data_IF_108559769277
#
_entry.id   IF_108559769277
#
_cell.length_a   1.000
_cell.length_b   1.000
_cell.length_c   1.000
_cell.angle_alpha   90.00
_cell.angle_beta   90.00
_cell.angle_gamma   90.00
#
_symmetry.space_group_name_H-M   'P 1'
#
loop_
_entity.id
_entity.type
_entity.pdbx_description
1 polymer ?
#
# COMPACT_ATOMS: atom_id res chain seq x y z
N UNK A 1 25.16 7.41 -22.60
CA UNK A 1 24.90 8.34 -23.11
C UNK A 1 23.97 8.84 -22.11
N UNK A 2 24.17 9.81 -21.34
CA UNK A 2 23.04 9.89 -19.70
C UNK A 2 22.09 10.50 -20.34
N UNK A 3 21.01 9.78 -20.39
CA UNK A 3 19.29 9.82 -20.16
C UNK A 3 19.17 11.54 -19.35
N UNK A 4 18.79 12.18 -19.90
CA UNK A 4 18.52 13.59 -19.15
C UNK A 4 17.03 13.14 -18.79
N UNK A 5 16.87 12.74 -17.81
CA UNK A 5 15.28 12.20 -17.17
C UNK A 5 14.73 14.06 -17.27
N UNK A 6 13.70 14.86 -17.95
CA UNK A 6 12.70 15.48 -17.45
C UNK A 6 12.42 15.53 -16.93
N UNK A 7 12.12 16.20 -15.63
CA UNK A 7 10.77 16.48 -14.84
C UNK A 7 9.72 17.37 -15.30
N UNK A 8 8.84 17.25 -14.78
CA UNK A 8 7.68 17.90 -15.02
C UNK A 8 6.61 18.02 -13.61
N UNK A 9 6.70 19.46 -13.68
CA UNK A 9 5.83 20.01 -12.06
C UNK A 9 4.33 19.94 -12.44
N UNK A 10 3.58 19.98 -11.62
CA UNK A 10 2.05 19.45 -11.89
C UNK A 10 1.13 19.33 -10.75
N UNK A 11 0.18 19.99 -10.73
CA UNK A 11 -0.59 19.67 -9.22
C UNK A 11 -1.79 19.39 -10.11
N UNK A 12 -2.72 17.56 -9.32
CA UNK A 12 -3.78 17.19 -9.58
C UNK A 12 -4.56 17.61 -8.75
N UNK A 13 -6.10 18.44 -8.97
CA UNK A 13 -7.12 18.87 -8.03
C UNK A 13 -8.29 18.66 -8.54
N UNK A 14 -9.24 18.23 -7.59
CA UNK A 14 -10.93 18.39 -7.92
C UNK A 14 -11.31 19.38 -7.56
N UNK A 15 -12.81 19.72 -7.75
CA UNK A 15 -13.96 20.84 -7.67
C UNK A 15 -15.53 19.85 -7.51
N UNK A 16 -16.16 19.47 -6.60
CA UNK A 16 -17.64 19.01 -6.49
C UNK A 16 -18.31 20.14 -6.65
N UNK A 17 -19.35 20.06 -7.55
CA UNK A 17 -20.45 20.99 -7.45
C UNK A 17 -21.45 20.79 -6.37
N UNK A 18 -21.95 21.36 -5.29
CA UNK A 18 -23.05 21.25 -4.29
C UNK A 18 -23.81 20.61 -4.51
N UNK A 19 -24.38 20.18 -6.10
CA UNK A 19 -25.88 19.83 -6.27
C UNK A 19 -25.87 18.69 -7.46
N UNK A 20 -26.56 17.28 -6.42
CA UNK A 20 -26.89 15.78 -6.74
C UNK A 20 -27.75 15.95 -7.92
N UNK A 21 -27.80 15.48 -8.89
CA UNK A 21 -28.85 15.25 -9.96
C UNK A 21 -30.00 14.57 -9.37
N UNK A 22 -31.17 14.67 -9.68
CA UNK A 22 -32.81 13.73 -9.40
C UNK A 22 -32.67 12.53 -9.19
N UNK A 23 -31.12 11.60 -9.93
CA UNK A 23 -30.87 10.05 -9.59
C UNK A 23 -29.62 10.48 -9.07
N UNK A 24 -29.40 11.20 -7.74
CA UNK A 24 -28.04 10.80 -7.31
C UNK A 24 -26.75 11.16 -7.40
N UNK A 25 -26.89 10.95 -8.62
CA UNK A 25 -24.82 11.29 -9.31
C UNK A 25 -25.05 13.11 -9.06
N UNK A 26 -23.61 13.08 -8.82
CA UNK A 26 -23.13 14.52 -8.73
C UNK A 26 -22.14 15.13 -9.82
N UNK A 27 -22.27 16.16 -9.93
CA UNK A 27 -21.20 16.85 -10.85
C UNK A 27 -19.96 16.68 -10.36
N UNK A 28 -18.80 17.21 -11.33
CA UNK A 28 -17.25 16.65 -10.22
C UNK A 28 -16.33 17.77 -11.54
N UNK A 29 -15.42 18.51 -11.39
CA UNK A 29 -14.53 18.85 -12.05
C UNK A 29 -13.03 18.62 -11.70
N UNK A 30 -12.36 17.45 -12.65
CA UNK A 30 -10.86 16.89 -12.10
C UNK A 30 -9.93 17.96 -13.23
N UNK A 31 -8.86 18.06 -12.36
CA UNK A 31 -7.75 19.42 -13.27
C UNK A 31 -6.21 18.85 -13.00
N UNK A 32 -5.70 19.15 -13.56
CA UNK A 32 -3.79 19.39 -13.88
C UNK A 32 -3.56 20.34 -13.98
N UNK A 33 -3.12 21.47 -13.29
CA UNK A 33 -2.34 22.25 -13.08
C UNK A 33 -0.50 22.00 -13.71
N UNK A 34 -0.44 22.89 -14.68
CA UNK A 34 1.21 22.57 -15.39
C UNK A 34 1.88 23.67 -14.78
N UNK A 35 3.03 23.97 -14.38
CA UNK A 35 3.92 25.25 -14.18
C UNK A 35 4.20 25.60 -15.48
N UNK A 36 4.10 27.01 -15.96
CA UNK A 36 4.76 27.66 -17.22
C UNK A 36 5.59 26.99 -17.78
N UNK A 37 6.72 26.46 -17.47
CA UNK A 37 8.37 26.49 -17.61
C UNK A 37 8.20 25.09 -17.96
N UNK A 38 7.39 23.82 -17.43
CA UNK A 38 6.91 22.90 -18.41
C UNK A 38 5.85 22.43 -19.44
N UNK A 39 5.26 23.11 -19.80
CA UNK A 39 4.30 23.50 -20.25
C UNK A 39 4.37 22.91 -21.96
N UNK A 40 5.59 23.23 -22.53
CA UNK A 40 5.88 23.58 -23.88
C UNK A 40 6.61 21.63 -23.94
N UNK A 41 6.40 21.07 -22.96
CA UNK A 41 6.83 19.64 -22.89
C UNK A 41 5.50 18.94 -23.01
N UNK A 42 4.75 19.20 -22.63
CA UNK A 42 3.03 18.69 -22.42
C UNK A 42 3.12 18.95 -23.69
N UNK A 43 1.71 17.30 -24.66
CA UNK A 43 0.77 17.33 -25.39
C UNK A 43 -0.32 16.74 -25.34
N UNK A 44 -0.22 16.21 -24.51
CA UNK A 44 -1.90 16.64 -23.70
C UNK A 44 -1.88 15.40 -22.67
N UNK A 45 -3.07 15.53 -21.68
CA UNK A 45 -3.53 15.05 -20.56
C UNK A 45 -4.94 14.36 -20.65
N UNK A 46 -4.71 12.84 -20.13
CA UNK A 46 -5.76 11.56 -19.85
C UNK A 46 -5.96 11.40 -18.87
N UNK A 47 -7.56 11.51 -18.31
CA UNK A 47 -8.15 11.26 -17.61
C UNK A 47 -8.81 9.54 -17.85
N UNK A 48 -8.42 9.06 -16.83
CA UNK A 48 -9.16 7.29 -16.77
C UNK A 48 -9.89 7.09 -15.58
N UNK A 49 -10.11 6.32 -15.82
CA UNK A 49 -11.17 5.99 -14.30
C UNK A 49 -10.11 4.98 -13.81
N UNK A 50 -10.20 4.73 -12.46
CA UNK A 50 -9.29 3.65 -11.97
C UNK A 50 -9.79 2.28 -12.07
N UNK A 51 -9.19 1.12 -12.81
CA UNK A 51 -9.51 -0.12 -12.62
C UNK A 51 -10.15 -0.49 -13.84
N UNK A 52 -10.71 0.52 -14.96
CA UNK A 52 -11.39 0.24 -16.26
C UNK A 52 -9.89 0.65 -17.34
N UNK A 53 -8.62 0.87 -17.07
CA UNK A 53 -7.71 1.20 -18.33
C UNK A 53 -7.26 0.81 -19.56
N UNK A 54 -8.31 -0.33 -19.64
CA UNK A 54 -8.19 -1.16 -20.59
C UNK A 54 -9.33 -0.46 -21.70
N UNK A 55 -10.25 0.35 -21.02
CA UNK A 55 -11.68 1.33 -22.12
C UNK A 55 -10.37 2.83 -22.54
N UNK A 56 -10.81 3.13 -23.31
CA UNK A 56 -10.56 4.69 -23.85
C UNK A 56 -10.80 5.64 -22.51
N UNK A 57 -10.02 6.51 -22.77
CA UNK A 57 -9.78 7.84 -21.94
C UNK A 57 -11.54 8.20 -21.77
N UNK A 58 -11.66 8.36 -20.33
CA UNK A 58 -12.67 9.09 -20.40
C UNK A 58 -13.04 10.69 -20.55
N UNK A 59 -11.59 11.02 -20.43
CA UNK A 59 -11.43 12.84 -21.14
C UNK A 59 -9.90 12.59 -21.70
N UNK A 60 -9.63 13.49 -22.73
CA UNK A 60 -8.32 13.95 -23.27
C UNK A 60 -8.53 15.30 -23.52
N UNK A 61 -7.49 15.94 -23.11
CA UNK A 61 -6.95 17.61 -22.93
C UNK A 61 -5.60 18.09 -23.42
N UNK A 62 -6.13 18.45 -24.63
CA UNK A 62 -4.82 19.05 -25.86
C UNK A 62 -4.22 20.27 -25.13
N UNK A 63 -5.64 21.06 -25.03
CA UNK A 63 -5.66 22.65 -24.93
C UNK A 63 -5.84 22.87 -23.68
N UNK A 64 -4.50 23.21 -22.69
CA UNK A 64 -4.77 23.78 -21.65
C UNK A 64 -5.21 25.27 -21.66
N UNK A 65 -5.78 26.00 -20.70
CA UNK A 65 -5.85 27.33 -20.36
C UNK A 65 -5.53 27.78 -19.31
N UNK A 66 -5.10 28.90 -19.38
CA UNK A 66 -4.18 29.72 -18.23
C UNK A 66 -5.10 29.88 -17.09
N UNK A 67 -4.73 29.54 -15.89
CA UNK A 67 -5.52 29.79 -14.29
C UNK A 67 -4.34 30.55 -13.93
N UNK A 68 -5.16 31.34 -13.13
CA UNK A 68 -4.23 32.08 -11.96
C UNK A 68 -5.49 31.84 -10.95
N UNK A 69 -4.66 31.15 -9.40
CA UNK A 69 -5.10 31.10 -8.29
C UNK A 69 -5.59 32.97 -7.53
N UNK A 70 -6.43 32.79 -7.07
CA UNK A 70 -6.99 33.89 -6.98
C UNK A 70 -6.40 34.58 -5.59
N UNK A 71 -5.36 33.67 -4.76
CA UNK A 71 -4.78 33.85 -3.64
C UNK A 71 -3.00 33.87 -3.73
N UNK A 72 -2.51 33.56 -5.05
CA UNK A 72 -1.44 33.83 -5.06
C UNK A 72 -0.95 34.14 -6.61
N UNK A 73 0.30 34.85 -6.25
CA UNK A 73 0.67 35.40 -7.43
C UNK A 73 1.42 34.40 -8.49
N UNK A 74 1.19 33.25 -8.73
CA UNK A 74 1.62 32.11 -9.46
C UNK A 74 0.52 32.03 -10.11
N UNK A 75 0.67 31.46 -11.41
CA UNK A 75 -0.23 30.76 -12.85
C UNK A 75 0.37 29.79 -13.33
N UNK A 76 -1.13 29.20 -14.09
CA UNK A 76 -0.47 27.46 -14.30
C UNK A 76 -0.82 27.46 -15.51
N UNK A 77 -0.99 26.73 -16.53
CA UNK A 77 -1.56 25.74 -17.32
C UNK A 77 -2.72 24.76 -17.27
N UNK A 78 -3.77 24.79 -16.91
CA UNK A 78 -4.85 24.05 -16.54
C UNK A 78 -5.51 23.04 -17.78
N UNK A 79 -5.19 21.57 -17.51
CA UNK A 79 -6.05 20.56 -18.57
C UNK A 79 -6.92 20.22 -17.08
N UNK A 80 -7.89 19.89 -17.86
CA UNK A 80 -9.88 19.51 -17.00
C UNK A 80 -10.74 18.63 -17.66
N UNK A 81 -11.13 17.87 -17.07
CA UNK A 81 -12.60 17.10 -17.58
C UNK A 81 -13.55 17.73 -16.16
N UNK A 82 -14.63 18.03 -16.80
CA UNK A 82 -15.95 17.66 -15.93
C UNK A 82 -16.91 16.49 -16.01
N UNK A 83 -17.43 15.79 -14.78
CA UNK A 83 -18.38 14.61 -15.15
C UNK A 83 -19.05 14.49 -14.15
N UNK A 84 -20.15 13.32 -14.44
CA UNK A 84 -21.04 13.60 -13.54
C UNK A 84 -21.08 11.53 -13.12
N UNK A 85 -21.26 11.39 -11.74
CA UNK A 85 -20.93 10.08 -10.94
C UNK A 85 -21.69 9.58 -10.45
N UNK A 86 -22.10 8.53 -9.95
CA UNK A 86 -22.50 7.14 -8.76
C UNK A 86 -21.59 7.58 -7.75
N UNK A 87 -21.47 8.29 -6.88
CA UNK A 87 -19.99 7.78 -5.93
C UNK A 87 -18.81 8.62 -5.71
N UNK A 88 -18.37 8.80 -4.82
CA UNK A 88 -16.77 8.87 -5.18
C UNK A 88 -15.78 7.49 -5.59
N UNK A 89 -14.73 8.24 -6.25
CA UNK A 89 -13.96 6.93 -7.31
C UNK A 89 -12.85 7.78 -7.37
N UNK A 90 -11.54 6.41 -8.24
CA UNK A 90 -10.39 6.81 -8.18
C UNK A 90 -10.04 7.30 -9.48
N UNK A 91 -9.72 7.67 -9.93
CA UNK A 91 -9.00 8.28 -11.41
C UNK A 91 -7.45 8.55 -11.24
N UNK A 92 -6.94 8.05 -12.56
CA UNK A 92 -5.79 8.03 -13.09
C UNK A 92 -5.31 8.97 -14.03
N UNK A 93 -4.98 10.03 -13.53
CA UNK A 93 -4.30 11.58 -14.60
C UNK A 93 -3.32 10.81 -15.14
N UNK A 94 -3.21 11.06 -16.74
CA UNK A 94 -1.82 10.10 -17.42
C UNK A 94 -1.50 11.94 -18.37
N UNK A 95 -0.20 12.53 -17.70
CA UNK A 95 0.31 13.06 -18.86
C UNK A 95 1.11 13.03 -19.91
N UNK A 96 0.87 13.40 -20.85
CA UNK A 96 1.62 12.78 -22.08
C UNK A 96 2.49 13.77 -22.47
N UNK A 97 3.84 13.74 -22.29
CA UNK A 97 4.49 14.45 -23.18
C UNK A 97 5.06 14.68 -25.10
N UNK A 98 4.99 15.90 -25.37
CA UNK A 98 5.41 15.68 -27.08
C UNK A 98 6.22 14.81 -28.03
N UNK A 99 7.49 14.41 -26.44
CA UNK A 99 8.57 13.38 -27.16
C UNK A 99 7.74 11.80 -26.89
N UNK A 100 6.66 11.82 -26.35
CA UNK A 100 5.93 10.41 -26.26
C UNK A 100 6.02 9.70 -24.51
N UNK A 101 7.19 10.71 -23.78
CA UNK A 101 7.05 10.16 -22.45
C UNK A 101 5.95 10.51 -21.43
N UNK A 102 5.68 9.60 -20.38
CA UNK A 102 4.59 9.70 -20.00
C UNK A 102 4.85 10.13 -18.44
N UNK A 103 3.86 10.83 -17.60
CA UNK A 103 3.60 10.28 -16.10
C UNK A 103 2.19 9.94 -15.72
N UNK A 104 1.72 9.23 -15.01
CA UNK A 104 0.53 8.90 -14.45
C UNK A 104 0.34 9.03 -12.55
N UNK A 105 -0.94 9.78 -12.51
CA UNK A 105 -1.17 10.48 -11.07
C UNK A 105 -2.50 9.82 -10.29
N UNK A 106 -2.37 8.73 -10.04
CA UNK A 106 -3.70 7.97 -9.16
C UNK A 106 -4.52 8.98 -8.09
N UNK A 107 -5.64 9.83 -8.43
CA UNK A 107 -6.52 11.09 -7.57
C UNK A 107 -7.86 10.29 -7.03
N UNK A 108 -7.57 10.56 -6.06
CA UNK A 108 -9.24 10.20 -5.43
C UNK A 108 -10.37 11.42 -5.14
N UNK A 109 -11.32 11.37 -6.17
CA UNK A 109 -12.69 12.07 -5.81
C UNK A 109 -13.36 12.00 -4.80
N UNK A 110 -13.69 13.01 -4.07
CA UNK A 110 -14.52 12.54 -2.67
C UNK A 110 -15.86 14.17 -3.42
N UNK A 111 -16.99 13.28 -2.57
CA UNK A 111 -18.14 14.26 -3.19
C UNK A 111 -18.15 15.11 -1.71
N UNK A 112 -17.22 15.16 -0.84
CA UNK A 112 -17.36 16.36 0.53
C UNK A 112 -16.71 17.04 0.61
N UNK A 113 -15.79 17.51 -0.02
CA UNK A 113 -14.96 18.46 -0.31
C UNK A 113 -14.24 19.19 -1.65
N UNK A 114 -14.39 20.36 -1.98
CA UNK A 114 -12.79 20.34 -3.22
C UNK A 114 -11.63 20.29 -2.46
N UNK A 115 -10.79 19.42 -3.27
CA UNK A 115 -9.33 18.70 -2.82
C UNK A 115 -8.85 19.36 -3.82
N UNK A 116 -7.59 20.11 -3.82
CA UNK A 116 -6.02 20.36 -4.27
C UNK A 116 -5.15 19.39 -3.65
N UNK A 117 -4.36 18.52 -4.25
CA UNK A 117 -3.14 18.20 -4.07
C UNK A 117 -2.20 19.33 -3.60
N UNK A 118 -1.06 18.73 -2.42
CA UNK A 118 -0.13 19.71 -2.94
C UNK A 118 0.95 19.57 -4.46
N UNK A 119 1.70 20.39 -4.68
CA UNK A 119 2.53 20.55 -5.93
C UNK A 119 3.39 19.08 -5.73
N UNK A 120 3.21 17.98 -7.01
CA UNK A 120 4.20 17.51 -7.29
C UNK A 120 4.99 17.24 -8.44
N UNK A 121 6.24 16.38 -8.01
CA UNK A 121 7.23 16.53 -8.89
C UNK A 121 7.40 15.87 -9.70
N UNK A 122 6.69 15.06 -11.36
CA UNK A 122 7.40 13.59 -11.30
C UNK A 122 8.54 13.63 -12.71
N UNK A 123 9.19 12.93 -13.09
CA UNK A 123 10.15 12.58 -14.04
C UNK A 123 9.45 12.04 -15.01
N UNK A 124 9.64 12.55 -16.08
CA UNK A 124 8.47 12.21 -17.60
C UNK A 124 9.46 10.88 -18.07
N UNK A 125 9.33 9.68 -18.19
CA UNK A 125 10.09 8.83 -18.58
C UNK A 125 9.85 8.33 -20.09
N UNK A 126 11.13 8.25 -21.07
CA UNK A 126 11.75 7.29 -21.93
C UNK A 126 10.40 6.58 -22.47
N UNK A 127 9.95 6.24 -23.57
CA UNK A 127 9.60 5.50 -24.17
C UNK A 127 9.99 3.72 -24.51
N UNK A 128 11.73 3.97 -24.19
CA UNK A 128 12.36 2.91 -25.19
C UNK A 128 12.53 1.72 -23.78
N UNK A 129 11.38 1.97 -22.80
CA UNK A 129 11.22 0.06 -22.30
C UNK A 129 9.65 -0.09 -22.65
N UNK A 130 9.90 -0.68 -23.83
CA UNK A 130 8.54 -1.83 -24.05
C UNK A 130 6.89 -1.29 -23.06
N UNK A 131 6.73 -0.31 -23.31
CA UNK A 131 5.40 -0.13 -22.74
C UNK A 131 4.03 -0.13 -22.94
N UNK A 132 3.41 -1.21 -23.03
CA UNK A 132 2.22 -1.86 -22.78
C UNK A 132 1.82 -0.64 -21.51
N UNK A 133 1.02 -0.15 -21.65
CA UNK A 133 0.46 0.85 -21.18
C UNK A 133 0.38 0.80 -19.42
N UNK A 134 0.81 1.48 -19.10
CA UNK A 134 1.05 1.49 -17.41
C UNK A 134 -0.08 2.00 -16.79
N UNK A 135 -0.29 0.37 -16.29
CA UNK A 135 -2.02 0.37 -15.45
C UNK A 135 -2.10 -0.43 -14.42
N UNK A 136 -2.68 -0.06 -13.50
CA UNK A 136 -3.06 -0.61 -12.50
C UNK A 136 -3.43 -2.14 -13.10
N UNK A 137 -2.74 -2.70 -12.15
CA UNK A 137 -3.43 -4.44 -12.52
C UNK A 137 -4.58 -4.72 -11.57
N UNK A 138 -5.89 -4.42 -11.61
CA UNK A 138 -6.91 -4.99 -11.04
C UNK A 138 -7.13 -6.35 -10.06
N UNK A 139 -7.23 -5.36 -8.84
CA UNK A 139 -7.76 -6.44 -7.90
C UNK A 139 -8.44 -7.19 -8.45
N UNK A 140 -8.31 -8.82 -9.15
CA UNK A 140 -9.82 -9.85 -9.53
C UNK A 140 -10.54 -9.58 -8.15
N UNK A 141 -11.90 -9.81 -9.15
CA UNK A 141 -13.00 -9.55 -8.21
C UNK A 141 -13.83 -11.02 -7.43
N UNK A 142 -12.76 -11.73 -7.76
CA UNK A 142 -13.09 -13.20 -7.20
C UNK A 142 -11.46 -13.29 -5.81
N UNK A 143 -11.06 -12.72 -5.77
CA UNK A 143 -9.65 -12.82 -4.52
C UNK A 143 -10.08 -11.97 -3.27
N UNK A 144 -10.36 -12.89 -2.43
CA UNK A 144 -10.83 -12.15 -0.98
C UNK A 144 -9.21 -12.02 -0.42
N UNK A 145 -9.86 -10.94 0.53
CA UNK A 145 -8.41 -10.86 1.72
C UNK A 145 -8.81 -9.88 2.86
N UNK A 146 -8.10 -9.88 3.70
CA UNK A 146 -8.41 -9.42 5.37
C UNK A 146 -7.61 -8.30 5.42
N UNK A 147 -7.30 -7.37 6.00
CA UNK A 147 -6.20 -6.34 6.97
C UNK A 147 -6.70 -6.40 8.88
N UNK A 148 -5.54 -6.41 9.39
CA UNK A 148 -5.54 -6.01 10.58
C UNK A 148 -4.46 -4.99 10.72
N UNK A 149 -4.80 -3.77 11.22
CA UNK A 149 -4.34 -2.27 11.41
C UNK A 149 -4.26 -2.21 12.99
N UNK A 150 -2.80 -2.18 13.52
CA UNK A 150 -2.74 -1.92 15.17
C UNK A 150 -2.85 -0.46 14.84
N UNK A 151 -3.21 0.49 15.66
CA UNK A 151 -3.09 2.08 15.74
C UNK A 151 -3.61 2.29 17.13
N UNK A 152 -3.21 3.35 17.43
CA UNK A 152 -3.62 4.64 18.51
C UNK A 152 -4.80 5.69 18.13
N UNK A 153 -4.98 6.27 19.59
CA UNK A 153 -5.75 7.09 19.41
C UNK A 153 -4.97 8.16 20.16
N UNK A 154 -4.51 9.61 19.90
CA UNK A 154 -3.39 9.79 20.61
C UNK A 154 -4.69 10.80 22.11
N UNK A 155 -5.45 11.41 21.92
CA UNK A 155 -6.71 12.19 22.42
C UNK A 155 -7.13 11.16 23.75
N UNK A 156 -7.17 10.05 23.51
CA UNK A 156 -7.71 9.05 24.26
C UNK A 156 -9.04 8.31 24.25
N UNK A 157 -9.69 8.85 22.87
CA UNK A 157 -11.09 8.66 22.19
C UNK A 157 -11.20 7.18 22.83
N UNK A 158 -12.58 6.51 23.22
CA UNK A 158 -13.01 5.72 23.46
C UNK A 158 -12.81 4.56 21.84
N UNK A 159 -12.97 3.04 22.32
CA UNK A 159 -13.06 2.76 20.87
C UNK A 159 -14.60 2.63 20.27
N UNK A 160 -15.41 3.16 20.79
CA UNK A 160 -17.12 3.23 20.50
C UNK A 160 -17.15 4.61 20.03
N UNK A 161 -16.34 5.44 20.57
CA UNK A 161 -16.11 6.83 19.80
C UNK A 161 -15.37 6.69 18.41
N UNK A 162 -14.36 6.31 18.23
CA UNK A 162 -13.47 5.72 16.83
C UNK A 162 -14.70 5.15 15.97
N UNK A 163 -15.72 4.15 16.45
CA UNK A 163 -15.88 3.43 15.96
C UNK A 163 -17.24 4.34 15.67
N UNK A 164 -17.68 5.28 16.08
CA UNK A 164 -18.80 6.26 15.85
C UNK A 164 -18.25 7.07 14.47
N UNK A 165 -16.94 7.53 14.61
CA UNK A 165 -16.66 8.28 13.86
C UNK A 165 -16.46 7.81 12.43
N UNK A 166 -16.19 6.32 12.34
CA UNK A 166 -16.03 5.28 11.10
C UNK A 166 -17.44 5.50 10.38
N UNK A 167 -18.32 4.98 10.95
CA UNK A 167 -20.35 4.66 11.33
C UNK A 167 -20.57 6.04 10.33
N UNK A 168 -20.80 7.08 10.93
CA UNK A 168 -20.98 8.32 10.63
C UNK A 168 -20.58 9.07 9.44
N UNK A 169 -19.37 8.72 8.84
CA UNK A 169 -18.58 9.35 8.05
C UNK A 169 -18.60 8.23 6.33
N UNK A 170 -18.93 6.59 6.98
CA UNK A 170 -18.66 6.24 5.24
C UNK A 170 -20.10 5.20 5.59
N UNK A 171 -21.30 5.06 6.82
CA UNK A 171 -22.31 4.17 6.67
C UNK A 171 -21.62 2.52 6.99
N UNK A 172 -20.22 2.57 7.59
CA UNK A 172 -19.30 0.89 7.55
C UNK A 172 -19.57 0.90 8.71
N UNK A 173 -20.32 -0.42 9.37
CA UNK A 173 -20.77 -0.49 10.79
C UNK A 173 -19.13 -1.38 11.12
N UNK A 174 -18.98 -1.17 12.33
CA UNK A 174 -18.17 -1.17 13.61
C UNK A 174 -18.63 -1.75 14.80
N UNK A 175 -17.70 -3.34 14.83
CA UNK A 175 -18.46 -3.73 16.24
C UNK A 175 -17.20 -3.10 17.62
N UNK A 176 -17.26 -2.84 18.53
CA UNK A 176 -16.35 -2.73 19.57
C UNK A 176 -16.27 -3.81 20.25
N UNK A 177 -14.97 -5.12 20.27
CA UNK A 177 -14.83 -6.47 20.56
C UNK A 177 -13.90 -6.33 21.87
N UNK A 178 -14.78 -6.84 22.56
CA UNK A 178 -14.09 -7.38 23.94
C UNK A 178 -13.54 -8.80 24.26
N UNK A 179 -14.14 -9.50 23.92
CA UNK A 179 -13.99 -11.31 24.02
C UNK A 179 -12.36 -11.12 22.83
N UNK A 180 -11.65 -12.97 23.79
CA UNK A 180 -10.46 -12.97 22.68
C UNK A 180 -11.28 -13.70 21.71
N UNK A 181 -12.21 -14.81 21.98
CA UNK A 181 -13.04 -15.27 21.11
C UNK A 181 -13.58 -14.51 20.13
N UNK A 182 -14.38 -13.27 20.21
CA UNK A 182 -15.52 -12.75 18.81
C UNK A 182 -14.14 -12.04 18.10
N UNK A 183 -13.02 -11.59 18.83
CA UNK A 183 -12.37 -11.18 18.13
C UNK A 183 -11.33 -11.58 17.13
N UNK A 184 -11.34 -13.45 16.93
CA UNK A 184 -10.75 -14.32 16.35
C UNK A 184 -12.10 -14.92 15.05
N UNK A 185 -13.29 -14.73 15.63
CA UNK A 185 -14.48 -14.51 14.93
C UNK A 185 -14.50 -14.22 13.35
N UNK A 186 -14.79 -14.91 12.49
CA UNK A 186 -14.92 -13.96 11.06
C UNK A 186 -16.39 -13.14 10.85
N UNK A 187 -16.55 -11.79 10.65
CA UNK A 187 -17.91 -11.36 11.06
C UNK A 187 -18.17 -10.34 9.51
N UNK A 188 -19.46 -9.94 9.57
CA UNK A 188 -19.91 -9.11 8.12
C UNK A 188 -19.17 -7.90 8.42
N UNK A 189 -18.73 -7.48 9.79
CA UNK A 189 -18.48 -6.16 9.78
C UNK A 189 -17.09 -5.51 10.66
N UNK A 190 -16.65 -4.55 10.37
CA UNK A 190 -15.26 -4.40 11.25
C UNK A 190 -15.27 -4.60 12.50
N UNK A 191 -14.23 -4.51 12.59
CA UNK A 191 -14.03 -4.55 14.66
C UNK A 191 -13.05 -3.75 15.26
N UNK A 192 -13.15 -3.15 16.07
CA UNK A 192 -12.10 -3.06 17.04
C UNK A 192 -11.99 -3.89 18.26
N UNK A 193 -10.40 -4.06 17.98
CA UNK A 193 -10.05 -5.10 18.76
C UNK A 193 -9.14 -4.52 19.67
N UNK A 194 -9.00 -5.05 21.04
CA UNK A 194 -7.73 -4.37 22.07
C UNK A 194 -7.17 -5.80 21.99
N UNK A 195 -5.56 -5.04 21.75
CA UNK A 195 -4.24 -5.53 21.66
C UNK A 195 -3.41 -5.11 22.63
N UNK A 196 -2.77 -5.65 23.64
CA UNK A 196 -2.10 -5.85 24.39
C UNK A 196 0.03 -5.72 24.26
N UNK A 197 -0.26 -5.73 23.10
CA UNK A 197 1.03 -5.34 22.71
C UNK A 197 1.74 -4.04 22.13
N UNK A 198 0.36 -4.03 21.79
CA UNK A 198 0.38 -2.06 21.14
C UNK A 198 0.94 -1.57 22.71
N UNK A 199 1.86 -0.01 22.66
CA UNK A 199 2.20 0.24 23.30
C UNK A 199 1.60 1.79 22.84
N UNK A 200 1.96 2.67 23.68
CA UNK A 200 1.28 4.06 23.54
C UNK A 200 2.63 4.95 22.96
N UNK A 201 2.20 6.14 22.28
CA UNK A 201 3.34 7.00 22.15
C UNK A 201 3.91 7.40 23.33
N UNK A 202 5.34 7.71 24.17
CA UNK A 202 5.39 8.72 24.78
C UNK A 202 5.28 9.85 25.45
N UNK A 203 4.71 10.76 24.25
CA UNK A 203 3.94 12.35 24.20
C UNK A 203 2.96 12.17 24.39
N UNK A 204 2.02 10.71 24.28
CA UNK A 204 0.44 10.95 24.65
C UNK A 204 0.08 9.23 25.31
N UNK A 205 0.86 9.51 26.64
CA UNK A 205 1.21 8.31 27.72
C UNK A 205 -0.74 7.66 27.53
N UNK A 206 -1.54 8.59 27.39
CA UNK A 206 -3.56 8.08 28.14
C UNK A 206 -3.97 7.57 26.65
N UNK A 207 -3.27 7.46 25.78
CA UNK A 207 -3.74 6.99 23.81
C UNK A 207 -4.77 5.68 24.06
N UNK A 208 -5.69 5.62 23.35
CA UNK A 208 -6.59 4.50 23.26
C UNK A 208 -6.19 3.56 22.30
N UNK A 209 -5.74 2.37 22.67
CA UNK A 209 -5.09 1.48 21.54
C UNK A 209 -5.83 0.23 21.41
N UNK A 210 -5.93 0.27 19.82
CA UNK A 210 -6.44 -0.83 19.48
C UNK A 210 -6.03 -1.31 17.92
N UNK A 211 -6.70 -2.77 17.70
CA UNK A 211 -6.79 -3.36 16.81
C UNK A 211 -7.70 -2.99 15.58
N UNK A 212 -7.94 -2.32 14.52
CA UNK A 212 -8.97 -2.41 13.48
C UNK A 212 -8.48 -3.33 12.34
N UNK A 213 -9.76 -4.37 12.58
CA UNK A 213 -9.96 -5.80 11.47
C UNK A 213 -11.09 -5.49 10.78
N UNK A 214 -10.67 -6.03 9.54
CA UNK A 214 -11.96 -5.82 8.31
C UNK A 214 -12.87 -7.01 8.46
N UNK A 215 -13.70 -6.90 8.14
CA UNK A 215 -14.29 -8.23 7.06
C UNK A 215 -13.28 -9.04 6.25
N UNK A 216 -14.52 -9.99 5.92
CA UNK A 216 -13.64 -10.69 4.45
C UNK A 216 -14.24 -9.53 3.36
N UNK A 217 -13.23 -9.46 2.58
CA UNK A 217 -13.06 -8.10 1.85
C UNK A 217 -12.67 -8.86 0.34
N UNK A 218 -13.33 -7.94 -0.86
CA UNK A 218 -13.26 -8.30 -2.06
C UNK A 218 -12.91 -7.32 -3.17
N UNK A 219 -11.86 -8.01 -4.33
CA UNK A 219 -11.42 -7.16 -5.61
C UNK A 219 -11.04 -5.30 -4.80
N UNK A 220 -11.38 -4.68 -5.79
CA UNK A 220 -11.77 -3.35 -5.86
C UNK A 220 -12.40 -2.94 -4.60
N UNK A 221 -13.61 -3.03 -4.57
CA UNK A 221 -14.42 -2.46 -3.64
C UNK A 221 -14.11 -2.81 -2.06
N UNK A 222 -13.55 -3.42 -1.80
CA UNK A 222 -12.76 -4.47 -0.63
C UNK A 222 -11.60 -2.68 -0.07
N UNK A 223 -10.68 -2.39 -1.25
CA UNK A 223 -9.95 -1.39 -1.65
C UNK A 223 -10.05 -0.20 -1.11
N UNK A 224 -11.76 0.08 -1.60
CA UNK A 224 -12.31 1.07 -1.62
C UNK A 224 -12.15 2.03 -0.23
N UNK A 225 -13.31 0.38 0.42
CA UNK A 225 -13.81 0.49 1.70
C UNK A 225 -12.52 0.64 2.56
N UNK A 226 -11.07 -0.28 2.50
CA UNK A 226 -10.25 0.25 3.55
C UNK A 226 -9.71 1.95 2.98
N UNK A 227 -9.61 2.14 2.36
CA UNK A 227 -9.52 4.18 1.88
C UNK A 227 -10.45 4.32 3.17
N UNK A 228 -11.86 4.18 2.63
CA UNK A 228 -13.30 5.28 3.46
C UNK A 228 -12.98 5.28 4.84
N UNK A 229 -12.61 3.69 5.42
CA UNK A 229 -12.68 3.79 6.74
C UNK A 229 -11.03 4.64 7.27
N UNK A 230 -10.12 4.43 6.67
CA UNK A 230 -8.49 5.30 6.82
C UNK A 230 -9.07 6.62 6.84
N UNK A 231 -9.68 7.20 5.74
CA UNK A 231 -10.02 8.87 5.51
C UNK A 231 -10.83 9.19 6.40
N UNK A 232 -12.13 8.36 6.75
CA UNK A 232 -12.90 9.05 8.15
C UNK A 232 -12.10 9.40 9.29
N UNK A 233 -10.99 8.05 9.70
CA UNK A 233 -10.66 8.48 10.64
C UNK A 233 -9.36 9.76 10.85
N UNK A 234 -8.76 9.77 9.53
CA UNK A 234 -8.10 10.71 9.26
C UNK A 234 -8.43 12.18 8.95
N UNK A 235 -9.46 12.22 8.80
CA UNK A 235 -10.70 13.50 8.48
C UNK A 235 -10.95 14.06 9.91
N UNK A 236 -11.22 13.07 10.56
CA UNK A 236 -12.01 13.75 12.24
C UNK A 236 -10.93 14.44 13.60
N UNK A 237 -11.64 15.51 13.43
CA UNK A 237 -10.85 16.44 14.49
C UNK A 237 -11.03 15.66 16.17
N UNK A 238 -11.79 14.84 16.14
CA UNK A 238 -12.50 13.97 17.80
C UNK A 238 -11.70 12.85 18.01
N UNK A 239 -10.77 12.43 17.11
CA UNK A 239 -10.04 11.49 16.56
C UNK A 239 -8.26 11.53 16.25
N UNK A 240 -7.20 11.44 17.38
CA UNK A 240 -6.01 11.81 16.53
C UNK A 240 -5.06 10.20 16.24
N UNK A 241 -5.34 9.93 15.28
CA UNK A 241 -4.27 8.19 14.45
C UNK A 241 -3.02 8.16 14.52
N UNK A 242 -2.63 7.45 15.39
CA UNK A 242 -1.03 7.90 15.57
C UNK A 242 -0.71 6.19 15.42
N UNK A 243 0.93 6.06 14.86
CA UNK A 243 0.98 4.74 14.59
C UNK A 243 2.57 4.70 15.17
N UNK A 244 3.17 3.40 15.77
CA UNK A 244 4.49 3.87 16.64
C UNK A 244 5.18 2.24 16.47
N UNK A 245 6.42 2.04 16.58
CA UNK A 245 7.41 0.89 16.42
C UNK A 245 6.81 -0.75 17.45
N UNK A 246 5.65 -0.24 17.87
CA UNK A 246 5.27 -1.28 18.76
C UNK A 246 4.28 -2.21 17.87
N UNK A 247 3.57 -1.21 16.37
CA UNK A 247 2.66 -1.89 15.97
C UNK A 247 2.72 -2.20 14.40
N UNK A 248 2.01 -3.30 14.03
CA UNK A 248 2.37 -3.57 12.87
C UNK A 248 0.92 -3.34 11.75
N UNK A 249 1.32 -3.76 10.16
CA UNK A 249 0.20 -3.90 9.30
C UNK A 249 0.29 -5.33 9.12
N UNK A 250 -0.74 -6.05 8.90
CA UNK A 250 -1.33 -7.27 8.43
C UNK A 250 -1.98 -7.30 7.57
N UNK A 251 -1.88 -8.64 6.09
CA UNK A 251 -2.74 -8.39 5.55
C UNK A 251 -2.75 -10.29 5.04
N UNK A 252 -4.23 -10.66 5.12
CA UNK A 252 -4.59 -12.00 5.27
C UNK A 252 -5.39 -12.31 3.46
N UNK A 253 -4.49 -13.06 2.70
CA UNK A 253 -5.19 -13.30 1.24
C UNK A 253 -5.54 -14.79 1.45
N UNK A 254 -6.74 -14.91 0.80
CA UNK A 254 -7.34 -16.03 0.68
C UNK A 254 -6.97 -16.74 -0.28
N UNK A 255 -6.25 -18.18 0.19
CA UNK A 255 -6.23 -19.40 -0.18
C UNK A 255 -7.08 -20.57 -0.22
N UNK A 256 -8.21 -20.25 -0.09
CA UNK A 256 -9.42 -21.44 -0.12
C UNK A 256 -9.21 -22.02 -1.32
N UNK A 257 -9.32 -23.41 -1.69
CA UNK A 257 -8.78 -24.56 -2.55
C UNK A 257 -7.48 -24.96 -3.15
N UNK A 258 -6.41 -24.00 -2.79
CA UNK A 258 -5.25 -24.02 -3.02
C UNK A 258 -4.73 -25.07 -2.20
N UNK A 259 -4.39 -26.31 -3.17
CA UNK A 259 -3.42 -27.57 -2.68
C UNK A 259 -1.92 -27.20 -2.49
N UNK A 260 -1.41 -28.49 -1.64
CA UNK A 260 0.30 -28.01 -1.60
C UNK A 260 0.64 -27.66 -2.65
N UNK A 261 0.67 -28.07 -3.56
CA UNK A 261 1.47 -27.70 -4.65
C UNK A 261 1.65 -26.23 -4.81
N UNK A 262 0.64 -25.65 -4.51
CA UNK A 262 0.18 -24.09 -5.25
C UNK A 262 0.89 -23.33 -3.83
N UNK A 263 0.80 -23.82 -2.62
CA UNK A 263 1.64 -23.24 -1.60
C UNK A 263 2.87 -23.84 -1.56
N UNK A 264 3.50 -24.70 -2.03
CA UNK A 264 4.66 -24.80 -2.07
C UNK A 264 5.56 -23.39 -3.15
N UNK A 265 4.88 -23.47 -4.36
CA UNK A 265 5.24 -22.32 -5.06
C UNK A 265 5.18 -20.97 -4.61
N UNK A 266 4.27 -20.67 -3.92
CA UNK A 266 3.71 -19.33 -3.15
C UNK A 266 4.84 -19.39 -1.82
N UNK A 267 5.41 -20.30 -1.31
CA UNK A 267 6.68 -20.26 -0.30
C UNK A 267 8.19 -20.10 -0.87
N UNK A 268 8.15 -20.85 -1.76
CA UNK A 268 9.29 -20.72 -2.56
C UNK A 268 9.62 -19.33 -3.08
N UNK A 269 8.65 -18.77 -3.67
CA UNK A 269 8.79 -17.18 -3.97
C UNK A 269 9.23 -16.55 -3.18
N UNK A 270 8.35 -16.72 -1.77
CA UNK A 270 8.66 -15.88 -1.07
C UNK A 270 9.92 -15.73 -0.26
N UNK A 271 10.64 -16.88 0.03
CA UNK A 271 12.09 -17.44 0.72
C UNK A 271 13.05 -16.96 -0.95
N UNK A 272 12.64 -16.94 -1.69
CA UNK A 272 13.54 -16.42 -2.76
C UNK A 272 13.86 -14.82 -2.96
N UNK A 273 12.65 -13.97 -2.58
CA UNK A 273 12.54 -12.65 -3.02
C UNK A 273 12.47 -12.05 -1.17
N UNK A 274 12.37 -12.92 -0.51
CA UNK A 274 12.42 -11.88 1.08
C UNK A 274 13.29 -10.88 1.12
N UNK A 275 14.63 -10.64 0.75
CA UNK A 275 15.73 -9.61 0.93
C UNK A 275 15.20 -8.37 0.09
N UNK A 276 14.78 -8.70 -1.14
CA UNK A 276 13.82 -7.58 -2.13
C UNK A 276 12.87 -6.89 -1.59
N UNK A 277 12.05 -7.90 -0.84
CA UNK A 277 10.94 -7.19 -0.18
C UNK A 277 10.94 -7.06 1.16
N UNK A 278 12.07 -7.19 1.88
CA UNK A 278 12.48 -6.55 3.24
C UNK A 278 12.90 -5.25 2.70
N UNK A 279 13.77 -5.18 1.46
CA UNK A 279 14.16 -3.47 1.20
C UNK A 279 12.39 -2.56 0.64
N UNK A 280 11.44 -2.75 0.68
CA UNK A 280 10.19 -2.23 0.86
C UNK A 280 10.19 -1.74 2.67
N UNK A 281 10.51 -2.52 3.16
CA UNK A 281 10.25 -2.10 4.63
C UNK A 281 11.25 -0.95 5.42
N UNK A 282 10.54 -0.89 6.84
CA UNK A 282 11.68 0.04 7.16
C UNK A 282 12.50 -1.04 8.16
N UNK A 283 13.68 -0.53 8.56
CA UNK A 283 15.00 -1.08 8.91
C UNK A 283 14.31 -1.95 10.32
N UNK A 284 13.36 -1.72 11.13
CA UNK A 284 13.02 -2.07 11.95
C UNK A 284 12.27 -3.50 11.76
N UNK A 285 11.74 -4.03 10.42
CA UNK A 285 10.62 -5.01 9.82
C UNK A 285 11.76 -6.17 8.88
N UNK A 286 13.37 -5.13 8.78
CA UNK A 286 13.77 -6.39 7.97
C UNK A 286 14.73 -7.08 8.60
N UNK A 287 15.37 -8.43 7.51
CA UNK A 287 15.91 -9.40 7.88
C UNK A 287 16.95 -8.65 8.29
N UNK A 288 17.73 -9.13 10.11
CA UNK A 288 19.11 -8.89 10.08
C UNK A 288 19.24 -7.42 10.88
N UNK A 289 20.03 -6.61 11.68
CA UNK A 289 19.78 -5.59 12.12
C UNK A 289 19.56 -5.85 13.70
N UNK A 290 20.23 -4.61 14.76
CA UNK A 290 19.66 -4.73 16.16
C UNK A 290 18.29 -4.14 16.31
N UNK A 291 17.71 -3.53 15.50
CA UNK A 291 16.32 -3.09 14.86
C UNK A 291 15.43 -4.21 14.65
N UNK A 292 15.51 -5.25 14.31
CA UNK A 292 15.18 -6.57 13.61
C UNK A 292 14.07 -6.96 14.98
N UNK A 293 12.58 -6.96 14.40
CA UNK A 293 11.44 -7.14 15.23
C UNK A 293 11.39 -8.55 15.31
N UNK A 294 11.20 -9.31 16.41
CA UNK A 294 10.60 -10.87 16.57
C UNK A 294 9.34 -10.84 16.73
N UNK A 295 8.63 -9.87 16.21
CA UNK A 295 6.93 -10.60 15.80
C UNK A 295 6.86 -10.61 14.42
N UNK A 296 7.91 -11.01 13.51
CA UNK A 296 7.80 -11.15 12.22
C UNK A 296 9.43 -11.60 11.62
N UNK A 297 9.76 -12.57 12.07
CA UNK A 297 10.95 -13.75 11.94
C UNK A 297 11.02 -13.58 10.42
N UNK A 298 12.31 -13.73 10.15
CA UNK A 298 12.22 -14.39 9.07
C UNK A 298 12.29 -15.50 8.27
N UNK A 299 11.26 -16.10 7.06
CA UNK A 299 10.93 -17.56 6.86
C UNK A 299 12.41 -18.04 6.09
N UNK A 300 12.94 -17.11 5.30
CA UNK A 300 14.42 -17.72 4.89
C UNK A 300 15.41 -17.95 5.53
N UNK A 301 15.28 -17.26 6.63
CA UNK A 301 16.33 -17.82 7.85
C UNK A 301 16.00 -19.21 8.74
N UNK A 302 14.81 -19.61 9.06
CA UNK A 302 14.55 -20.12 9.61
C UNK A 302 14.61 -22.27 8.66
N UNK A 303 14.90 -21.97 7.31
CA UNK A 303 14.19 -22.83 6.44
C UNK A 303 15.78 -24.15 6.79
N UNK A 304 15.48 -25.16 7.12
CA UNK A 304 16.38 -26.57 7.01
C UNK A 304 16.55 -27.39 6.34
N UNK A 305 17.77 -27.75 5.54
CA UNK A 305 18.03 -28.76 4.93
C UNK A 305 17.33 -29.90 5.44
N UNK A 306 17.00 -30.75 4.63
CA UNK A 306 16.63 -32.58 4.81
C UNK A 306 17.32 -33.26 5.97
N UNK A 307 18.85 -32.75 5.87
CA UNK A 307 19.86 -33.17 7.04
C UNK A 307 19.91 -32.46 7.99
N UNK A 308 18.89 -31.23 8.39
CA UNK A 308 18.53 -30.72 9.92
C UNK A 308 19.53 -29.17 10.19
N UNK A 309 20.17 -28.90 9.33
CA UNK A 309 21.26 -27.80 8.90
C UNK A 309 20.45 -26.90 8.04
N UNK A 310 20.61 -25.59 8.81
CA UNK A 310 19.87 -24.63 8.13
C UNK A 310 20.33 -23.96 6.95
N UNK A 311 19.35 -24.14 5.90
CA UNK A 311 19.46 -23.66 4.48
C UNK A 311 20.17 -22.28 4.24
N UNK A 312 21.39 -22.67 3.79
CA UNK A 312 21.96 -20.99 3.39
C UNK A 312 21.76 -20.78 2.00
N UNK A 313 21.39 -20.99 0.99
CA UNK A 313 21.14 -21.03 -0.26
C UNK A 313 19.77 -20.74 -0.55
N UNK A 314 19.04 -20.91 -1.83
CA UNK A 314 17.90 -20.39 -2.41
C UNK A 314 17.59 -22.60 -2.94
N UNK A 315 18.65 -22.63 -2.96
CA UNK A 315 18.54 -24.06 -3.86
C UNK A 315 18.15 -25.02 -3.01
N UNK A 316 19.01 -24.60 -1.59
CA UNK A 316 18.51 -25.75 -0.11
C UNK A 316 17.12 -25.43 0.03
N UNK A 317 16.52 -24.10 0.46
CA UNK A 317 15.44 -24.09 0.97
C UNK A 317 14.61 -24.34 -0.33
N UNK A 318 14.76 -24.31 -1.24
CA UNK A 318 13.30 -24.90 -2.49
C UNK A 318 13.31 -26.28 -2.31
N UNK A 319 14.33 -27.12 -2.34
CA UNK A 319 14.28 -28.82 -1.94
C UNK A 319 13.68 -29.18 -0.99
N UNK A 320 13.88 -28.25 0.30
CA UNK A 320 13.04 -28.28 1.73
C UNK A 320 11.90 -28.38 1.66
N UNK A 321 11.57 -27.31 1.01
CA UNK A 321 9.83 -26.63 1.07
C UNK A 321 8.99 -27.91 -0.06
N UNK A 322 9.85 -28.64 -1.67
CA UNK A 322 10.14 -28.88 -2.40
C UNK A 322 9.24 -30.44 -1.50
N UNK A 323 9.99 -30.64 -0.59
CA UNK A 323 10.10 -32.20 0.09
C UNK A 323 8.99 -32.25 1.16
N UNK A 324 8.24 -31.45 1.45
CA UNK A 324 6.71 -31.02 2.26
C UNK A 324 5.43 -32.13 1.36
N UNK A 325 5.14 -33.16 2.22
CA UNK A 325 3.93 -33.48 1.88
C UNK A 325 2.74 -33.25 2.14
N UNK A 326 2.86 -32.81 3.22
CA UNK A 326 1.69 -32.21 3.63
C UNK A 326 1.88 -30.54 4.40
N UNK A 327 0.60 -30.04 4.42
CA UNK A 327 0.33 -28.78 4.49
C UNK A 327 1.07 -28.34 6.34
N UNK A 328 1.28 -29.32 6.96
CA UNK A 328 1.72 -28.85 8.24
C UNK A 328 3.34 -29.07 7.97
N UNK A 329 3.81 -30.02 7.70
CA UNK A 329 5.39 -29.88 7.18
C UNK A 329 5.46 -28.98 6.65
N UNK A 330 4.66 -27.92 5.63
CA UNK A 330 5.37 -26.73 5.23
C UNK A 330 5.21 -25.71 5.89
N UNK A 331 3.76 -25.45 6.81
CA UNK A 331 4.26 -24.58 8.05
C UNK A 331 5.21 -24.67 8.76
N UNK A 332 5.12 -26.20 9.45
CA UNK A 332 6.50 -26.24 10.06
C UNK A 332 7.94 -25.54 9.54
N UNK A 333 8.33 -25.46 8.52
CA UNK A 333 9.25 -25.67 7.59
C UNK A 333 9.50 -23.51 7.33
N UNK A 334 8.16 -23.37 7.26
CA UNK A 334 8.08 -21.69 7.07
C UNK A 334 7.94 -20.94 8.27
N UNK A 335 7.62 -21.93 9.65
CA UNK A 335 6.96 -20.80 11.22
C UNK A 335 7.50 -21.92 12.20
N UNK A 336 8.85 -22.47 11.94
CA UNK A 336 8.82 -23.35 13.30
C UNK A 336 8.84 -22.69 14.44
N UNK A 337 8.39 -22.03 14.95
CA UNK A 337 7.98 -21.23 16.09
C UNK A 337 7.00 -20.39 15.98
N UNK A 338 6.06 -20.96 15.82
CA UNK A 338 4.61 -20.25 15.94
C UNK A 338 4.55 -19.51 15.00
N UNK A 339 3.40 -18.17 15.04
CA UNK A 339 3.08 -17.61 14.29
C UNK A 339 3.99 -16.08 13.32
N UNK A 340 5.05 -15.95 14.71
CA UNK A 340 5.78 -14.71 14.65
C UNK A 340 7.10 -14.52 13.08
N UNK A 341 5.92 -15.01 11.71
CA UNK A 341 6.84 -15.07 10.85
C UNK A 341 6.56 -14.13 9.99
N UNK A 342 7.45 -13.62 8.71
CA UNK A 342 6.88 -12.52 7.94
C UNK A 342 5.36 -12.95 6.92
N UNK A 343 5.79 -14.43 6.20
CA UNK A 343 5.14 -15.01 5.59
C UNK A 343 4.46 -16.40 6.95
N UNK A 344 3.32 -16.04 7.30
CA UNK A 344 2.41 -16.60 8.49
C UNK A 344 1.19 -18.37 7.62
N UNK A 345 1.61 -18.72 7.66
CA UNK A 345 0.96 -20.27 7.56
C UNK A 345 -0.24 -21.20 8.84
N UNK A 346 -0.07 -20.30 9.81
CA UNK A 346 -0.41 -20.85 10.78
C UNK A 346 -1.86 -21.04 11.05
N UNK A 347 -2.86 -20.08 10.35
CA UNK A 347 -4.35 -20.30 9.75
C UNK A 347 -4.81 -21.57 9.33
N UNK A 348 -3.97 -21.63 8.13
CA UNK A 348 -3.93 -23.13 7.84
C UNK A 348 -4.38 -24.33 8.47
N UNK A 349 -2.96 -24.58 9.04
CA UNK A 349 -2.89 -25.76 9.92
C UNK A 349 -3.89 -25.68 11.38
N UNK A 350 -4.10 -24.63 11.92
CA UNK A 350 -4.92 -24.53 13.01
C UNK A 350 -6.28 -24.23 12.37
N UNK A 351 -6.61 -24.35 11.21
CA UNK A 351 -8.22 -24.46 10.16
C UNK A 351 -9.01 -23.21 11.00
N UNK A 352 -7.95 -22.37 11.31
CA UNK A 352 -8.79 -20.48 11.66
C UNK A 352 -9.39 -20.05 10.47
N UNK A 353 -8.45 -20.40 9.26
CA UNK A 353 -9.20 -19.53 8.09
C UNK A 353 -8.05 -20.45 7.23
N UNK A 354 -8.52 -20.21 5.84
CA UNK A 354 -8.28 -20.30 4.95
C UNK A 354 -7.27 -19.39 4.17
N UNK A 355 -6.60 -19.13 5.00
CA UNK A 355 -5.44 -17.77 4.43
C UNK A 355 -4.40 -17.53 4.96
N UNK A 356 -3.37 -16.94 4.20
CA UNK A 356 -1.59 -16.70 4.46
C UNK A 356 -1.95 -15.22 5.03
N UNK A 357 -1.11 -14.90 5.82
CA UNK A 357 -0.60 -13.68 6.59
C UNK A 357 0.66 -13.07 6.20
N UNK A 358 0.43 -12.01 5.67
CA UNK A 358 1.89 -10.90 5.53
C UNK A 358 1.64 -10.27 6.36
N UNK A 359 3.07 -10.09 7.71
CA UNK A 359 3.12 -9.90 8.70
C UNK A 359 4.41 -8.44 8.71
N UNK A 360 5.08 -8.44 8.15
CA UNK A 360 6.12 -7.72 7.92
C UNK A 360 5.77 -6.34 7.97
N UNK A 361 4.52 -5.50 7.37
CA UNK A 361 4.47 -4.32 6.86
C UNK A 361 4.70 -3.74 8.32
N UNK A 362 5.46 -2.41 8.55
CA UNK A 362 5.28 -1.24 9.61
C UNK A 362 3.97 -0.40 9.90
N UNK A 363 3.38 -0.53 10.81
CA UNK A 363 1.97 0.49 10.95
C UNK A 363 2.09 1.75 10.48
N UNK A 364 0.89 1.51 9.48
CA UNK A 364 0.81 2.71 8.83
C UNK A 364 -1.24 3.11 9.06
N UNK A 365 -1.26 4.56 9.00
CA UNK A 365 -2.19 4.89 8.73
C UNK A 365 -2.95 6.14 7.27
N UNK A 366 -1.73 5.71 6.72
CA UNK A 366 -1.88 6.39 5.25
C UNK A 366 -3.16 5.10 4.38
N UNK A 367 -4.03 5.64 3.83
CA UNK A 367 -4.39 4.62 2.96
C UNK A 367 -3.78 4.45 1.52
N UNK A 368 -2.91 5.22 1.04
CA UNK A 368 -2.42 4.58 0.14
C UNK A 368 -1.47 3.78 0.20
N UNK A 369 -0.89 3.54 1.10
CA UNK A 369 0.39 2.92 1.72
C UNK A 369 -0.69 1.18 2.13
N UNK A 370 -1.91 1.22 2.75
CA UNK A 370 -2.66 0.38 2.14
C UNK A 370 -3.08 -0.33 1.44
N UNK A 371 -3.74 0.25 0.23
CA UNK A 371 -4.25 -0.26 -1.07
C UNK A 371 -3.05 -0.64 -1.60
N UNK A 372 -1.68 -0.21 -1.74
CA UNK A 372 -0.08 -0.72 -2.06
C UNK A 372 -0.26 -1.79 -1.82
N UNK A 373 0.19 -1.96 -0.80
CA UNK A 373 0.58 -3.38 0.39
C UNK A 373 -0.40 -4.43 -0.12
N UNK A 374 -1.63 -4.30 0.03
CA UNK A 374 -2.84 -5.52 0.27
C UNK A 374 -2.60 -5.64 -1.34
N UNK A 375 -2.56 -4.54 -2.72
CA UNK A 375 -2.38 -5.18 -3.99
C UNK A 375 -0.99 -6.06 -4.53
N UNK A 376 -0.01 -5.81 -3.74
CA UNK A 376 1.48 -6.44 -3.23
C UNK A 376 0.95 -7.94 -3.07
N UNK A 377 0.76 -7.68 -1.96
CA UNK A 377 0.18 -9.37 -1.15
C UNK A 377 -0.73 -10.35 -2.06
N UNK A 378 -2.01 -9.29 -2.40
CA UNK A 378 -2.63 -10.76 -3.31
C UNK A 378 -2.19 -10.85 -4.74
N UNK A 379 -1.47 -9.83 -5.42
CA UNK A 379 -0.59 -10.14 -6.77
C UNK A 379 0.45 -11.28 -5.93
N UNK A 380 1.25 -11.01 -5.40
CA UNK A 380 1.98 -12.11 -4.93
C UNK A 380 1.64 -13.24 -4.77
N UNK A 381 0.46 -13.97 -3.96
CA UNK A 381 -0.19 -14.78 -3.77
C UNK A 381 -0.22 -15.64 -5.25
N UNK A 382 -1.67 -14.82 -5.86
CA UNK A 382 -2.67 -15.06 -7.14
C UNK A 382 -1.08 -15.47 -7.76
N UNK A 383 -0.02 -14.78 -8.30
CA UNK A 383 0.87 -14.79 -9.40
C UNK A 383 1.82 -16.23 -9.37
N UNK A 384 1.66 -16.21 -7.73
CA UNK A 384 3.07 -17.36 -7.42
C UNK A 384 2.52 -18.29 -7.46
N UNK A 385 1.06 -18.60 -7.49
CA UNK A 385 -0.20 -20.03 -7.18
C UNK A 385 -0.54 -20.31 -8.82
N UNK A 386 -0.21 -19.54 -9.69
CA UNK A 386 -0.58 -19.62 -10.93
C UNK A 386 0.66 -19.56 -11.97
N UNK A 387 1.72 -18.98 -11.39
CA UNK A 387 3.12 -19.09 -12.37
C UNK A 387 3.98 -20.30 -12.21
N UNK A 388 4.71 -20.56 -13.11
CA UNK A 388 5.71 -21.90 -13.03
C UNK A 388 6.29 -22.36 -12.12
N UNK A 389 6.95 -23.36 -11.98
CA UNK A 389 7.46 -23.55 -10.43
C UNK A 389 9.04 -22.59 -9.76
N UNK A 390 9.07 -22.09 -9.13
CA UNK A 390 9.96 -21.26 -9.11
C UNK A 390 11.85 -21.56 -9.12
N UNK A 391 12.22 -21.28 -9.97
CA UNK A 391 14.07 -21.45 -10.32
C UNK A 391 14.89 -20.92 -9.63
N UNK A 392 15.41 -21.72 -8.80
CA UNK A 392 16.48 -20.95 -7.82
C UNK A 392 17.98 -21.02 -9.02
N UNK A 393 18.67 -20.33 -8.88
CA UNK A 393 20.52 -20.21 -8.90
C UNK A 393 21.57 -20.89 -8.26
N UNK A 394 22.40 -20.52 -8.86
CA UNK A 394 23.22 -21.25 -7.72
C UNK A 394 23.70 -19.93 -6.57
N UNK A 395 23.56 -19.03 -7.05
CA UNK A 395 24.17 -18.09 -5.82
C UNK A 395 22.66 -17.29 -5.52
N UNK A 396 22.29 -17.03 -4.59
CA UNK A 396 21.61 -16.20 -4.32
C UNK A 396 21.56 -14.50 -4.66
N UNK A 397 21.01 -13.66 -5.41
CA UNK A 397 20.79 -12.37 -5.63
C UNK A 397 20.65 -11.53 -4.38
N UNK A 398 21.42 -10.63 -4.77
CA UNK A 398 21.59 -9.39 -3.43
C UNK A 398 19.68 -8.51 -3.56
N UNK A 399 19.40 -7.78 -2.74
CA UNK A 399 18.07 -7.21 -2.46
C UNK A 399 17.68 -6.68 -3.62
N UNK A 400 18.62 -5.97 -4.71
CA UNK A 400 18.03 -4.96 -5.65
C UNK A 400 17.73 -6.04 -6.83
N UNK A 401 18.64 -7.06 -7.04
CA UNK A 401 18.50 -7.99 -7.98
C UNK A 401 16.93 -9.12 -7.82
N UNK A 402 16.85 -8.84 -6.59
CA UNK A 402 15.85 -9.67 -5.98
C UNK A 402 14.34 -9.10 -6.56
N UNK A 403 14.48 -7.71 -5.99
CA UNK A 403 13.56 -6.67 -6.30
C UNK A 403 13.28 -6.58 -7.87
N UNK A 404 14.09 -6.44 -8.86
CA UNK A 404 13.53 -6.35 -10.51
C UNK A 404 13.00 -7.54 -10.20
N UNK A 405 13.81 -8.52 -10.47
CA UNK A 405 12.97 -9.88 -10.59
C UNK A 405 11.95 -10.39 -10.18
N UNK A 406 11.42 -9.77 -8.90
CA UNK A 406 10.20 -10.02 -7.90
C UNK A 406 8.94 -9.51 -8.70
N UNK A 407 9.29 -7.81 -9.38
CA UNK A 407 8.47 -7.15 -9.94
C UNK A 407 8.01 -6.96 -11.01
N UNK A 408 9.00 -8.52 -12.29
CA UNK A 408 9.31 -8.39 -13.63
C UNK A 408 8.65 -9.93 -13.73
N UNK A 409 8.15 -10.59 -12.49
CA UNK A 409 8.23 -12.05 -12.56
C UNK A 409 7.12 -12.96 -11.86
N UNK A 410 6.80 -12.09 -10.81
CA UNK A 410 5.66 -12.57 -10.05
C UNK A 410 4.64 -10.78 -9.41
N UNK A 411 4.98 -10.21 -9.52
CA UNK A 411 3.84 -8.69 -8.99
C UNK A 411 3.56 -8.64 -10.61
N UNK A 412 4.34 -8.13 -11.28
CA UNK A 412 3.67 -8.13 -12.97
C UNK A 412 2.89 -6.56 -12.78
N UNK A 413 2.96 -5.89 -11.98
CA UNK A 413 2.35 -4.70 -11.99
C UNK A 413 3.29 -3.54 -12.30
N UNK A 414 3.43 -2.64 -13.33
CA UNK A 414 4.55 -1.38 -13.54
C UNK A 414 4.58 -0.63 -12.82
N UNK A 415 2.99 -0.10 -12.24
CA UNK A 415 2.76 1.09 -10.97
C UNK A 415 3.11 0.41 -9.89
N UNK A 416 2.97 -0.54 -9.09
CA UNK A 416 3.10 -0.70 -8.13
C UNK A 416 4.98 -1.06 -7.61
N UNK A 417 5.43 -1.48 -9.10
CA UNK A 417 7.13 -1.21 -9.18
C UNK A 417 7.31 0.20 -8.79
N UNK A 418 6.68 0.84 -9.64
CA UNK A 418 7.45 2.47 -9.63
C UNK A 418 6.88 2.90 -7.89
N UNK A 419 5.66 2.77 -7.07
CA UNK A 419 5.56 2.86 -5.77
C UNK A 419 6.23 2.11 -5.00
N UNK A 420 6.79 1.18 -5.22
CA UNK A 420 7.67 0.60 -4.02
C UNK A 420 9.75 1.00 -4.39
N UNK A 421 9.73 1.30 -5.85
CA UNK A 421 11.20 2.18 -5.71
C UNK A 421 11.12 3.36 -5.75
N UNK A 422 10.52 4.00 -5.53
CA UNK A 422 10.09 5.52 -4.71
C UNK A 422 10.01 5.21 -3.37
N UNK A 423 9.69 4.15 -2.65
CA UNK A 423 9.57 3.95 -1.22
C UNK A 423 10.97 3.32 -0.84
N UNK A 424 11.66 2.74 -1.56
CA UNK A 424 13.28 1.89 -1.52
C UNK A 424 14.12 3.32 -1.13
N UNK A 425 14.25 4.48 -2.49
CA UNK A 425 14.86 5.55 -2.40
C UNK A 425 14.49 6.36 -0.82
N UNK A 426 13.10 6.61 -0.17
CA UNK A 426 12.94 7.32 0.76
C UNK A 426 13.48 6.57 1.89
N UNK A 427 13.64 5.28 1.98
CA UNK A 427 13.90 4.27 3.15
C UNK A 427 15.62 4.68 2.87
N UNK A 428 16.47 4.83 1.94
CA UNK A 428 17.59 5.16 1.78
C UNK A 428 18.01 6.54 1.90
N UNK A 429 17.73 7.55 1.55
CA UNK A 429 18.56 9.04 2.10
C UNK A 429 18.37 8.75 3.39
N UNK A 430 17.34 8.11 4.17
CA UNK A 430 18.14 8.16 5.52
C UNK A 430 18.80 7.69 6.46
N UNK A 431 19.49 6.75 5.63
CA UNK A 431 20.93 5.86 6.00
C UNK A 431 21.99 6.92 5.64
N UNK A 432 22.01 7.91 4.70
CA UNK A 432 22.99 8.97 4.64
C UNK A 432 23.31 10.19 4.79
N UNK A 433 22.12 10.45 5.90
CA UNK A 433 22.42 11.56 6.68
C UNK A 433 22.31 13.35 6.20
N UNK A 434 21.97 12.93 4.79
CA UNK A 434 22.35 14.01 3.77
C UNK A 434 20.77 14.71 3.67
N UNK A 435 20.42 16.00 4.53
CA UNK A 435 19.63 17.21 4.09
C UNK A 435 19.92 18.18 3.25
N UNK A 436 19.17 18.13 2.27
CA UNK A 436 19.02 19.07 1.34
C UNK A 436 17.87 20.18 1.34
N UNK A 437 18.60 20.97 1.38
CA UNK A 437 17.37 22.31 2.50
C UNK A 437 16.39 22.96 0.68
N UNK A 438 14.69 22.77 1.39
CA UNK A 438 14.30 23.08 0.36
C UNK A 438 13.21 22.27 -0.44
N UNK A 439 13.05 20.85 0.30
CA UNK A 439 12.28 20.15 -0.64
C UNK A 439 10.85 19.55 0.35
N UNK A 440 10.23 20.11 0.53
CA UNK A 440 8.77 19.38 1.59
C UNK A 440 8.37 18.01 1.97
N UNK A 441 8.44 18.00 2.71
CA UNK A 441 8.01 16.44 3.29
C UNK A 441 6.97 15.48 2.80
N UNK A 442 6.66 15.05 1.60
CA UNK A 442 5.17 14.41 1.33
C UNK A 442 5.61 12.67 1.59
N UNK A 443 4.68 12.24 2.44
CA UNK A 443 4.85 10.88 2.36
C UNK A 443 5.38 10.28 3.26
N UNK A 444 6.08 11.00 4.44
CA UNK A 444 6.22 10.12 6.03
C UNK A 444 5.54 10.16 7.19
N UNK A 445 4.72 11.07 7.30
CA UNK A 445 3.41 11.36 7.91
C UNK A 445 2.63 10.05 7.72
N UNK A 446 2.24 9.30 8.80
CA UNK A 446 1.88 7.85 9.18
C UNK A 446 2.53 6.37 9.00
N UNK A 447 3.38 6.74 9.36
CA UNK A 447 4.50 5.50 9.63
C UNK A 447 5.74 5.47 10.67
N UNK A 448 5.87 4.75 11.39
CA UNK A 448 6.22 4.48 12.35
C UNK A 448 7.80 4.42 12.22
N UNK A 449 8.41 5.36 11.64
CA UNK A 449 9.66 5.41 11.27
C UNK A 449 10.51 6.36 12.67
N UNK A 450 11.51 5.84 13.32
CA UNK A 450 12.42 6.33 13.93
C UNK A 450 12.90 7.17 14.67
N UNK A 451 12.08 8.44 14.66
CA UNK A 451 11.89 9.67 15.61
C UNK A 451 10.61 10.45 16.03
N UNK A 452 9.97 11.32 16.31
CA UNK A 452 8.58 11.61 16.75
C UNK A 452 9.32 13.04 15.97
N UNK A 453 8.63 13.44 15.52
CA UNK A 453 8.46 15.17 15.22
C UNK A 453 7.59 15.59 16.36
N UNK A 454 8.08 16.16 17.57
CA UNK A 454 7.34 16.66 18.24
C UNK A 454 7.24 18.14 17.74
N UNK A 455 5.70 18.92 17.42
CA UNK A 455 5.61 19.72 16.99
C UNK A 455 6.68 21.16 17.99
N UNK A 456 7.13 21.72 16.82
CA UNK A 456 7.87 22.88 17.22
C UNK A 456 6.86 23.87 17.50
N UNK A 457 6.48 23.93 19.39
CA UNK A 457 5.67 25.30 19.69
C UNK A 457 6.65 26.20 19.12
N UNK A 458 6.15 27.36 18.68
CA UNK A 458 6.19 28.84 18.64
C UNK A 458 7.36 29.25 20.13
N UNK A 459 7.97 29.64 20.06
CA UNK A 459 8.71 30.62 21.24
C UNK A 459 9.52 31.32 21.02
N UNK A 460 8.72 32.90 21.57
CA UNK A 460 9.16 34.08 21.51
C UNK A 460 9.60 34.70 20.24
#
# INVERSE_FOLDING_TARGET
MTETKHHVSFLVGHRCFPQASARGHRSWCLYVDVVPKDIKLINQVEFHEHGLLRSSPLAICCTPRRFSDRHSSDWFYRFKTEQETLGEKFMVVRIVAKNGTTAEELHYISFSKNQEQPLSSMALKSKNRTTGRHTIVPVSNRLTFGVELELSDGNGASRGAIANVIQRRTATEVAVVRSYEEAHKPVPTWKLVRDGSIACNRNAPACSKFELVSPILLGEEGLEECYNVLKALSASKSVSISVNKSMGFHVHVSVAGYKLPKLKKICQNFVKYEDGIDALMAPSRRTRGSASNSYCMSCKASIRNPCGTLAQLNGGRHRAIESCTTVEQLCEKMNPEGRYYKLNLQNLVTKRQATIEFRQHAATSNSMKVIAWVRFCVAFVRNSARGEIPVYRRKDFGADEQFDELFQAVIKDPVLEEHFLSRREELGRRKSGSRRPGQIESCCSGCAHGHSCAGAGRGH
#
